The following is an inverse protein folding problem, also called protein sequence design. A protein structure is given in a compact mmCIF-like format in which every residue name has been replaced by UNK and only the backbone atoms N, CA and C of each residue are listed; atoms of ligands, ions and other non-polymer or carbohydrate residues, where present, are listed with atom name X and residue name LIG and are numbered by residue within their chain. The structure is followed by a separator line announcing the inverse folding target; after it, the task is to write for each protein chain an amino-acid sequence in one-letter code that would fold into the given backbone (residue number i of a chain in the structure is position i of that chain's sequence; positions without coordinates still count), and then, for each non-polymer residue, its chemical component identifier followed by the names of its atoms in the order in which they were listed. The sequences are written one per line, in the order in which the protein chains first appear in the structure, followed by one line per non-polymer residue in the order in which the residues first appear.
data_IF_411079124258
#
_entry.id   IF_411079124258
#
_cell.length_a   1.000
_cell.length_b   1.000
_cell.length_c   1.000
_cell.angle_alpha   90.00
_cell.angle_beta   90.00
_cell.angle_gamma   90.00
#
_symmetry.space_group_name_H-M   'P 1'
#
loop_
_entity.id
_entity.type
_entity.pdbx_description
1 polymer ?
#
# COMPACT_ATOMS: atom_id res chain seq x y z
N UNK A 1 -18.98 -20.38 -13.42
CA UNK A 1 -18.66 -21.56 -12.54
C UNK A 1 -19.85 -22.23 -12.33
N UNK A 2 -19.85 -23.60 -12.51
CA UNK A 2 -21.14 -23.88 -11.76
C UNK A 2 -21.23 -24.54 -10.22
N UNK A 3 -22.34 -24.20 -9.69
CA UNK A 3 -23.10 -24.66 -8.25
C UNK A 3 -21.91 -25.64 -7.65
N UNK A 4 -22.24 -26.56 -8.50
CA UNK A 4 -21.63 -28.05 -7.56
C UNK A 4 -20.54 -28.86 -8.63
N UNK A 5 -19.32 -29.50 -8.33
CA UNK A 5 -18.53 -30.14 -9.11
C UNK A 5 -19.16 -31.39 -10.07
N UNK A 6 -20.53 -32.07 -9.59
CA UNK A 6 -21.22 -32.76 -10.41
C UNK A 6 -22.33 -32.30 -11.16
N UNK A 7 -22.81 -31.11 -11.27
CA UNK A 7 -24.17 -30.26 -11.94
C UNK A 7 -24.05 -31.33 -13.27
N UNK A 8 -22.79 -31.90 -14.04
CA UNK A 8 -22.80 -32.65 -14.99
C UNK A 8 -22.07 -34.24 -15.02
N UNK A 9 -22.28 -35.44 -14.60
CA UNK A 9 -21.40 -36.43 -15.34
C UNK A 9 -21.26 -37.23 -16.73
N UNK A 10 -20.49 -37.61 -17.04
CA UNK A 10 -21.19 -38.47 -18.36
C UNK A 10 -21.56 -39.63 -18.10
N UNK A 11 -21.63 -40.05 -17.53
CA UNK A 11 -22.32 -41.79 -16.68
C UNK A 11 -23.69 -41.39 -16.17
N UNK A 12 -23.92 -40.09 -15.41
CA UNK A 12 -25.53 -40.00 -14.79
C UNK A 12 -26.37 -38.61 -15.25
N UNK A 13 -25.53 -37.80 -16.68
CA UNK A 13 -25.89 -36.76 -17.10
C UNK A 13 -26.40 -35.61 -16.27
N UNK A 14 -26.99 -35.01 -16.56
CA UNK A 14 -27.34 -33.84 -15.71
C UNK A 14 -27.81 -33.68 -14.27
N UNK A 15 -27.72 -33.30 -13.14
CA UNK A 15 -28.07 -33.43 -11.98
C UNK A 15 -29.42 -32.61 -11.86
N UNK A 16 -30.38 -33.28 -10.89
CA UNK A 16 -31.90 -32.43 -10.88
C UNK A 16 -31.65 -30.79 -10.60
N UNK A 17 -32.85 -30.32 -11.80
CA UNK A 17 -32.38 -28.74 -12.03
C UNK A 17 -32.48 -27.76 -10.34
N UNK A 18 -33.37 -28.39 -9.73
CA UNK A 18 -33.23 -27.82 -8.06
C UNK A 18 -32.29 -27.30 -7.60
N UNK A 19 -31.26 -27.32 -8.03
CA UNK A 19 -29.73 -27.20 -7.29
C UNK A 19 -28.72 -27.43 -8.41
N UNK A 20 -28.85 -27.10 -9.45
CA UNK A 20 -27.91 -27.12 -10.53
C UNK A 20 -27.60 -25.48 -11.86
N UNK A 21 -26.87 -24.86 -10.78
CA UNK A 21 -26.56 -23.86 -11.66
C UNK A 21 -25.10 -24.07 -12.65
N UNK A 22 -25.02 -24.10 -13.96
CA UNK A 22 -24.22 -24.18 -14.68
C UNK A 22 -23.47 -22.76 -14.70
N UNK A 23 -24.05 -21.30 -14.51
CA UNK A 23 -23.75 -20.00 -14.24
C UNK A 23 -24.05 -19.32 -12.84
N UNK A 24 -23.28 -20.10 -11.47
CA UNK A 24 -23.49 -19.93 -10.75
C UNK A 24 -22.67 -18.84 -10.13
N UNK A 25 -23.24 -17.71 -9.90
CA UNK A 25 -21.97 -16.51 -9.78
C UNK A 25 -21.43 -16.35 -7.94
N UNK A 26 -22.31 -17.03 -7.29
CA UNK A 26 -21.32 -16.96 -5.88
C UNK A 26 -20.06 -17.12 -5.96
N UNK A 27 -19.38 -18.48 -6.88
CA UNK A 27 -18.28 -18.48 -6.52
C UNK A 27 -17.43 -17.74 -7.27
N UNK A 28 -17.80 -16.67 -8.17
CA UNK A 28 -17.34 -15.57 -9.07
C UNK A 28 -17.36 -14.68 -8.06
N UNK A 29 -17.77 -14.09 -6.99
CA UNK A 29 -17.76 -13.04 -6.29
C UNK A 29 -16.88 -13.09 -5.73
N UNK A 30 -15.54 -13.77 -5.27
CA UNK A 30 -14.22 -14.07 -4.97
C UNK A 30 -13.41 -12.36 -5.56
N UNK A 31 -13.76 -12.74 -7.22
CA UNK A 31 -12.93 -11.95 -7.59
C UNK A 31 -13.09 -10.60 -7.75
N UNK A 32 -14.32 -10.18 -7.50
CA UNK A 32 -14.75 -8.66 -6.80
C UNK A 32 -13.46 -8.25 -5.34
N UNK A 33 -13.12 -8.85 -4.63
CA UNK A 33 -12.75 -9.14 -3.64
C UNK A 33 -11.06 -9.67 -3.75
N UNK A 34 -10.83 -9.53 -4.60
CA UNK A 34 -9.47 -9.60 -5.21
C UNK A 34 -8.89 -8.43 -5.94
N UNK A 35 -9.69 -7.40 -6.72
CA UNK A 35 -9.83 -6.48 -7.14
C UNK A 35 -9.53 -5.67 -5.97
N UNK A 36 -11.14 -5.32 -5.55
CA UNK A 36 -11.30 -3.99 -4.32
C UNK A 36 -10.53 -4.15 -3.41
N UNK A 37 -10.11 -5.42 -2.82
CA UNK A 37 -9.20 -5.48 -1.63
C UNK A 37 -7.76 -5.60 -1.97
N UNK A 38 -7.34 -6.82 -2.18
CA UNK A 38 -5.74 -7.51 -2.57
C UNK A 38 -5.61 -6.30 -3.54
N UNK A 39 -6.06 -5.89 -4.51
CA UNK A 39 -5.22 -4.86 -5.46
C UNK A 39 -5.69 -3.48 -5.06
N UNK A 40 -6.40 -2.92 -4.65
CA UNK A 40 -7.42 -1.91 -4.04
C UNK A 40 -7.76 -1.08 -5.09
N UNK A 41 -8.46 -1.87 -6.35
CA UNK A 41 -9.09 -0.94 -7.14
C UNK A 41 -10.15 -1.12 -6.81
N UNK A 42 -11.11 -0.36 -6.36
CA UNK A 42 -12.72 0.11 -6.16
C UNK A 42 -13.42 1.03 -6.72
N UNK A 43 -14.99 1.05 -7.06
CA UNK A 43 -15.43 2.47 -7.29
C UNK A 43 -15.95 3.12 -6.52
N UNK A 44 -15.63 4.46 -6.98
CA UNK A 44 -16.12 5.27 -5.89
C UNK A 44 -17.76 5.47 -6.02
N UNK A 45 -18.15 5.29 -4.75
CA UNK A 45 -19.48 4.70 -4.72
C UNK A 45 -20.45 5.98 -4.96
N UNK A 46 -20.09 7.28 -4.99
CA UNK A 46 -20.71 8.95 -5.23
C UNK A 46 -20.69 9.11 -6.54
N UNK A 47 -19.81 8.27 -6.78
CA UNK A 47 -19.46 8.59 -8.62
C UNK A 47 -18.84 6.97 -9.12
N UNK A 48 -20.07 6.48 -9.21
CA UNK A 48 -19.81 5.35 -10.06
C UNK A 48 -19.50 5.14 -11.44
N UNK A 49 -18.63 4.24 -12.09
CA UNK A 49 -18.35 4.17 -13.61
C UNK A 49 -16.85 4.41 -13.66
N UNK A 50 -16.14 4.81 -12.89
CA UNK A 50 -15.05 4.61 -12.33
C UNK A 50 -14.47 6.25 -13.31
N UNK A 51 -14.90 6.72 -13.61
CA UNK A 51 -14.69 8.16 -13.49
C UNK A 51 -13.50 8.86 -12.69
N UNK A 52 -14.00 8.35 -11.39
CA UNK A 52 -13.05 8.79 -9.94
C UNK A 52 -13.49 7.60 -9.56
N UNK A 53 -12.38 7.14 -9.12
CA UNK A 53 -12.10 5.75 -8.06
C UNK A 53 -10.95 5.69 -6.94
N UNK A 54 -11.13 4.55 -6.13
CA UNK A 54 -10.36 4.55 -5.22
C UNK A 54 -9.04 3.27 -5.06
N UNK A 55 -8.10 3.79 -5.09
CA UNK A 55 -6.72 2.88 -5.05
C UNK A 55 -6.46 3.00 -3.44
N UNK A 56 -6.59 1.65 -2.88
CA UNK A 56 -6.05 1.54 -1.63
C UNK A 56 -5.64 0.11 -1.21
N UNK A 57 -4.40 -0.13 -1.45
CA UNK A 57 -3.53 -1.65 -1.59
C UNK A 57 -3.72 -2.01 0.17
N UNK A 58 -3.91 -3.34 0.27
CA UNK A 58 -3.96 -3.95 1.24
C UNK A 58 -2.69 -4.94 1.50
N UNK A 59 -1.49 -4.98 1.75
CA UNK A 59 -0.81 -5.82 2.22
C UNK A 59 -0.98 -6.45 3.18
N UNK A 60 -0.23 -7.69 3.11
CA UNK A 60 -0.45 -8.88 4.53
C UNK A 60 0.62 -8.26 5.37
N UNK A 61 -0.03 -8.01 6.24
CA UNK A 61 1.04 -7.37 7.39
C UNK A 61 0.82 -7.82 8.64
N UNK A 62 0.30 -9.34 8.46
CA UNK A 62 0.14 -10.15 9.72
C UNK A 62 1.34 -10.57 10.05
N UNK A 63 1.50 -10.51 11.50
CA UNK A 63 2.93 -11.08 12.63
C UNK A 63 3.02 -12.49 12.64
N UNK A 64 1.44 -12.98 12.69
CA UNK A 64 1.83 -14.47 12.92
C UNK A 64 1.20 -15.33 11.68
N UNK A 65 1.43 -15.91 11.22
CA UNK A 65 1.39 -16.78 10.11
C UNK A 65 0.81 -18.75 10.82
N UNK A 66 -0.52 -18.63 10.55
CA UNK A 66 -1.03 -20.46 10.77
C UNK A 66 -0.10 -21.65 9.99
N UNK A 67 0.04 -22.45 10.36
CA UNK A 67 0.58 -24.05 9.87
C UNK A 67 0.72 -23.88 8.51
N UNK A 68 1.46 -23.71 7.73
CA UNK A 68 1.64 -23.27 5.97
C UNK A 68 1.33 -22.66 5.39
N UNK A 69 0.61 -21.61 5.70
CA UNK A 69 0.39 -20.61 5.48
C UNK A 69 1.63 -19.52 4.88
N UNK A 70 1.42 -19.04 3.76
CA UNK A 70 2.08 -18.23 3.01
C UNK A 70 1.67 -16.70 3.18
N UNK A 71 2.56 -16.08 2.95
CA UNK A 71 1.97 -14.35 3.28
C UNK A 71 2.09 -13.69 1.85
N UNK A 72 0.85 -13.28 1.52
CA UNK A 72 0.82 -12.77 -0.10
C UNK A 72 1.69 -11.17 0.16
N UNK A 73 2.09 -11.39 -0.98
CA UNK A 73 3.76 -10.18 -0.54
C UNK A 73 3.74 -9.15 -2.42
N UNK A 74 2.68 -9.70 -3.03
CA UNK A 74 2.88 -8.81 -4.28
C UNK A 74 1.04 -8.88 -4.56
N UNK A 75 0.37 -8.12 -5.49
CA UNK A 75 -0.60 -8.28 -6.75
C UNK A 75 -0.11 -7.34 -7.74
N UNK A 76 -0.85 -8.01 -8.75
CA UNK A 76 -0.36 -7.38 -10.05
C UNK A 76 -1.52 -7.14 -11.01
N UNK A 77 -3.07 -6.44 -10.99
CA UNK A 77 -3.93 -5.97 -11.27
C UNK A 77 -4.39 -5.24 -12.26
N UNK A 78 -4.65 -5.75 -13.37
CA UNK A 78 -5.27 -4.72 -15.04
C UNK A 78 -6.64 -4.73 -15.13
N UNK A 79 -7.28 -3.79 -14.15
CA UNK A 79 -9.43 -3.77 -14.78
C UNK A 79 -9.48 -2.77 -15.69
N UNK A 80 -10.25 -3.38 -16.46
CA UNK A 80 -10.63 -2.65 -18.11
C UNK A 80 -11.74 -1.67 -17.56
N UNK A 81 -11.42 -0.36 -17.41
CA UNK A 81 -12.59 0.59 -17.40
C UNK A 81 -13.47 0.81 -18.83
N UNK A 82 -14.28 1.75 -18.80
CA UNK A 82 -14.46 2.41 -19.98
C UNK A 82 -13.99 3.45 -20.43
N UNK A 83 -12.68 4.09 -19.87
CA UNK A 83 -11.84 4.94 -20.08
C UNK A 83 -10.81 4.59 -20.10
N UNK A 84 -10.37 3.41 -19.95
CA UNK A 84 -9.03 2.59 -20.56
C UNK A 84 -8.80 1.72 -19.07
N UNK A 85 -7.66 1.02 -19.11
CA UNK A 85 -6.93 0.25 -18.18
C UNK A 85 -6.12 0.73 -16.90
N UNK A 86 -6.89 0.39 -15.65
CA UNK A 86 -6.67 1.12 -14.59
C UNK A 86 -5.25 -0.13 -13.76
N UNK A 87 -4.29 0.49 -13.56
CA UNK A 87 -3.39 -0.79 -12.75
C UNK A 87 -2.88 -0.78 -11.86
N UNK A 88 -2.74 -1.21 -10.92
CA UNK A 88 -2.49 -1.41 -9.86
C UNK A 88 -1.64 -2.84 -9.28
N UNK A 89 -0.61 -2.70 -9.36
CA UNK A 89 0.60 -3.51 -8.67
C UNK A 89 1.25 -3.04 -7.27
N UNK A 90 1.22 -3.96 -6.33
CA UNK A 90 1.84 -3.50 -5.03
C UNK A 90 3.05 -4.80 -4.31
N UNK A 91 3.89 -4.67 -3.47
CA UNK A 91 4.88 -5.50 -3.58
C UNK A 91 5.11 -5.19 -1.87
N UNK A 92 5.39 -5.90 -0.87
CA UNK A 92 5.49 -5.47 0.26
C UNK A 92 5.79 -7.01 0.75
N UNK A 93 7.23 -6.58 1.95
CA UNK A 93 7.99 -8.16 2.42
C UNK A 93 7.02 -8.63 3.77
N UNK A 94 5.80 -7.43 4.24
CA UNK A 94 5.10 -7.95 4.96
C UNK A 94 6.08 -7.15 6.25
N UNK A 95 6.28 -6.27 5.81
CA UNK A 95 6.64 -4.95 6.88
C UNK A 95 5.53 -3.77 6.66
N UNK A 96 5.60 -2.66 7.28
CA UNK A 96 4.92 -1.26 6.57
C UNK A 96 5.22 -0.78 5.55
N UNK A 97 6.68 -1.37 5.07
CA UNK A 97 7.36 -0.80 3.89
C UNK A 97 6.27 -1.69 2.64
N UNK A 98 6.19 -0.53 1.71
CA UNK A 98 5.49 -0.78 0.42
C UNK A 98 6.15 0.12 -1.04
N UNK A 99 5.59 -0.47 -1.81
CA UNK A 99 5.76 -0.08 -3.23
C UNK A 99 4.64 -0.05 -4.16
N UNK A 100 3.95 0.96 -4.62
CA UNK A 100 2.75 0.74 -5.14
C UNK A 100 2.91 1.31 -7.07
N UNK A 101 2.75 0.51 -7.77
CA UNK A 101 2.84 1.23 -8.88
C UNK A 101 1.27 1.04 -9.48
N UNK A 102 0.55 2.57 -9.92
CA UNK A 102 -0.50 2.53 -10.34
C UNK A 102 -0.29 2.92 -11.62
N UNK A 103 -1.17 2.59 -12.86
CA UNK A 103 -2.07 3.48 -14.01
C UNK A 103 -3.27 4.28 -13.65
N UNK A 104 -3.56 5.51 -13.88
CA UNK A 104 -4.79 6.19 -13.81
C UNK A 104 -4.96 6.56 -15.49
N UNK A 105 -6.34 6.05 -16.21
CA UNK A 105 -6.50 6.42 -17.41
C UNK A 105 -6.50 7.49 -17.49
N UNK A 106 -6.49 8.05 -18.95
CA UNK A 106 -6.96 9.70 -19.66
C UNK A 106 -8.08 10.31 -18.84
N UNK A 107 -7.76 11.33 -18.73
CA UNK A 107 -9.73 11.84 -18.41
C UNK A 107 -10.20 11.10 -17.20
N UNK A 108 -9.76 10.75 -16.18
CA UNK A 108 -9.69 10.26 -14.54
C UNK A 108 -9.14 10.84 -13.52
N UNK A 109 -9.77 10.96 -12.48
CA UNK A 109 -8.79 11.14 -11.00
C UNK A 109 -9.07 9.71 -10.01
N UNK A 110 -8.47 9.73 -9.11
CA UNK A 110 -8.37 8.47 -8.17
C UNK A 110 -8.37 9.50 -6.90
N UNK A 111 -8.78 8.76 -5.86
CA UNK A 111 -8.65 8.84 -4.05
C UNK A 111 -7.69 7.83 -4.22
N UNK A 112 -6.26 7.99 -3.65
CA UNK A 112 -5.26 7.21 -3.19
C UNK A 112 -5.24 7.23 -1.56
N UNK A 113 -5.35 5.76 -1.20
CA UNK A 113 -5.06 6.03 0.24
C UNK A 113 -3.91 5.12 0.75
N UNK A 114 -2.40 5.70 0.81
CA UNK A 114 -1.27 4.44 1.33
C UNK A 114 -1.61 3.95 3.02
N UNK A 115 -1.11 3.12 3.48
CA UNK A 115 -0.61 2.57 4.75
C UNK A 115 0.21 3.32 5.60
N UNK A 116 0.24 4.00 6.44
CA UNK A 116 1.07 5.16 7.09
C UNK A 116 1.05 5.07 8.27
N UNK A 117 2.10 5.22 9.22
CA UNK A 117 2.26 5.05 10.56
C UNK A 117 3.80 5.85 10.69
N UNK A 118 4.00 6.07 12.19
CA UNK A 118 4.68 7.13 13.23
C UNK A 118 6.37 6.35 12.62
N UNK A 119 7.51 7.23 11.50
CA UNK A 119 8.44 6.82 11.80
C UNK A 119 8.32 6.51 9.86
N UNK A 120 7.39 6.27 9.12
CA UNK A 120 6.85 6.16 7.54
C UNK A 120 7.19 7.58 6.79
N UNK A 121 7.36 7.61 5.87
CA UNK A 121 7.55 8.70 4.46
C UNK A 121 6.90 7.74 3.35
N UNK A 122 6.50 9.13 2.08
CA UNK A 122 5.47 8.36 1.27
C UNK A 122 6.34 9.50 0.39
N UNK A 123 6.92 8.59 -0.55
CA UNK A 123 7.29 9.00 -2.27
C UNK A 123 6.57 8.90 -3.16
N UNK A 124 6.26 9.67 -4.17
CA UNK A 124 6.22 9.50 -5.90
C UNK A 124 7.44 10.09 -6.51
N UNK A 125 8.30 7.94 -7.23
CA UNK A 125 9.05 8.57 -7.75
C UNK A 125 10.23 9.04 -7.23
N UNK A 126 10.69 9.25 -5.80
CA UNK A 126 11.78 9.29 -5.52
C UNK A 126 11.69 10.79 -4.81
N UNK A 127 10.74 11.50 -4.88
CA UNK A 127 10.38 12.59 -4.22
C UNK A 127 9.45 12.91 -3.28
N UNK A 128 9.07 13.65 -2.28
CA UNK A 128 7.79 13.32 -1.32
C UNK A 128 6.78 13.51 -1.77
N UNK A 129 5.42 13.04 -1.68
CA UNK A 129 4.85 12.93 -2.96
C UNK A 129 4.03 13.83 -2.94
N UNK A 130 3.74 14.76 -1.45
CA UNK A 130 3.12 15.77 -1.42
C UNK A 130 3.49 16.69 -2.48
N UNK A 131 4.87 16.93 -3.02
CA UNK A 131 5.56 17.71 -3.98
C UNK A 131 6.03 16.93 -4.96
N UNK A 132 5.06 15.78 -5.34
CA UNK A 132 4.86 15.41 -6.93
C UNK A 132 4.17 16.07 -7.57
N UNK A 133 4.08 15.90 -8.97
CA UNK A 133 3.33 16.56 -9.90
C UNK A 133 1.81 15.69 -10.25
N UNK A 134 0.68 16.29 -10.06
CA UNK A 134 -0.60 15.49 -10.48
C UNK A 134 -0.58 14.71 -9.08
N UNK A 135 -0.29 14.87 -7.78
CA UNK A 135 -0.51 14.16 -6.83
C UNK A 135 -0.87 15.82 -5.75
N UNK A 136 -1.93 15.74 -5.62
CA UNK A 136 -2.40 16.30 -3.82
C UNK A 136 -2.55 15.82 -2.90
N UNK A 137 -2.34 16.16 -1.86
CA UNK A 137 -2.54 15.63 0.00
C UNK A 137 -3.59 15.97 0.22
N UNK A 138 -4.11 15.24 0.69
CA UNK A 138 -5.49 15.49 1.65
C UNK A 138 -5.50 15.45 3.20
N UNK A 139 -5.33 14.34 3.72
CA UNK A 139 -4.93 13.92 4.98
C UNK A 139 -4.52 13.04 5.49
N UNK A 140 -3.65 12.91 6.81
CA UNK A 140 -4.00 11.67 7.25
C UNK A 140 -4.73 11.39 8.33
N UNK A 141 -5.53 10.49 8.29
CA UNK A 141 -6.36 9.63 9.34
C UNK A 141 -6.55 7.92 9.37
N UNK A 142 -6.49 7.44 10.46
CA UNK A 142 -6.99 6.15 10.17
C UNK A 142 -5.95 5.16 9.96
N UNK A 143 -5.04 5.51 9.98
CA UNK A 143 -3.77 5.11 9.59
C UNK A 143 -2.85 4.93 8.11
N UNK A 144 -4.09 5.81 7.82
CA UNK A 144 -3.48 6.38 5.97
C UNK A 144 -3.33 7.76 5.96
N UNK A 145 -2.20 7.58 4.79
CA UNK A 145 -2.32 9.29 4.25
C UNK A 145 -3.46 9.02 2.96
N UNK A 146 -3.57 10.12 2.48
CA UNK A 146 -4.83 10.24 1.55
C UNK A 146 -4.67 11.45 0.67
N UNK A 147 -4.27 10.50 -0.72
CA UNK A 147 -4.27 12.03 -1.75
C UNK A 147 -5.25 11.38 -2.86
N UNK A 148 -5.27 12.93 -4.02
CA UNK A 148 -6.00 13.10 -4.85
C UNK A 148 -4.79 13.08 -5.82
N UNK A 149 -5.43 12.29 -7.04
CA UNK A 149 -3.84 11.96 -7.79
C UNK A 149 -4.89 11.78 -9.32
N UNK A 150 -4.41 12.64 -10.37
CA UNK A 150 -4.56 12.31 -11.40
C UNK A 150 -4.29 11.92 -12.47
N UNK A 151 -4.61 11.49 -13.86
CA UNK A 151 -4.80 10.36 -14.64
C UNK A 151 -3.19 10.39 -14.87
N UNK A 152 -1.93 9.63 -15.13
CA UNK A 152 -0.89 8.84 -15.11
C UNK A 152 -0.50 7.75 -14.75
N UNK A 153 1.15 7.35 -14.70
CA UNK A 153 1.72 6.42 -14.00
C UNK A 153 2.34 7.03 -13.15
N UNK A 154 2.13 6.31 -11.67
CA UNK A 154 2.97 6.64 -10.61
C UNK A 154 3.82 5.62 -10.11
N UNK A 155 4.71 5.60 -9.30
CA UNK A 155 5.64 4.70 -8.43
C UNK A 155 5.06 5.20 -7.27
N UNK A 156 4.33 5.12 -5.86
CA UNK A 156 4.36 5.48 -4.87
C UNK A 156 5.36 4.47 -3.85
N UNK A 157 5.92 4.62 -3.10
CA UNK A 157 7.04 4.05 -2.14
C UNK A 157 7.03 4.28 -0.36
N UNK A 158 6.15 3.22 0.19
CA UNK A 158 5.94 4.29 1.54
C UNK A 158 7.36 3.36 2.23
N UNK A 159 8.39 4.24 2.73
CA UNK A 159 9.44 3.71 3.58
C UNK A 159 9.87 4.61 4.39
N UNK A 160 10.76 3.70 5.35
CA UNK A 160 11.31 4.75 6.65
C UNK A 160 12.73 5.42 6.21
N UNK A 161 12.68 5.78 4.93
CA UNK A 161 14.00 6.79 4.89
C UNK A 161 13.30 8.23 4.91
N UNK A 162 13.91 8.68 5.75
CA UNK A 162 13.69 10.12 5.33
C UNK A 162 14.22 11.24 4.23
N UNK A 163 12.90 12.21 4.18
CA UNK A 163 13.56 12.63 3.06
C UNK A 163 14.78 13.52 2.77
N UNK A 164 15.24 14.37 4.24
CA UNK A 164 16.37 15.09 4.20
C UNK A 164 17.64 13.80 4.71
N UNK A 165 17.65 12.76 4.66
CA UNK A 165 18.03 11.56 4.60
C UNK A 165 18.86 10.98 5.82
N UNK A 166 17.76 11.62 7.13
CA UNK A 166 17.74 11.67 8.62
C UNK A 166 16.58 10.67 8.77
N UNK A 167 17.22 9.23 9.96
CA UNK A 167 16.77 8.60 10.21
C UNK A 167 16.13 8.49 12.05
N UNK A 168 14.85 8.65 12.01
CA UNK A 168 14.34 9.04 13.48
C UNK A 168 15.63 8.06 14.40
N UNK A 169 15.88 8.38 15.67
CA UNK A 169 16.72 7.97 16.29
C UNK A 169 15.95 6.36 17.06
N UNK A 170 14.85 6.47 17.47
CA UNK A 170 14.38 5.09 17.99
C UNK A 170 14.49 4.37 16.94
N UNK A 171 15.28 4.17 15.71
CA UNK A 171 15.29 3.31 14.95
C UNK A 171 16.93 3.07 14.78
N UNK A 172 17.62 3.24 15.62
CA UNK A 172 19.13 2.85 15.75
C UNK A 172 19.26 1.85 16.23
N UNK A 173 19.87 0.78 15.41
CA UNK A 173 20.04 -0.69 16.51
C UNK A 173 21.07 -0.53 18.33
N UNK A 174 20.19 -0.88 19.07
CA UNK A 174 20.69 -0.78 20.37
C UNK A 174 22.68 -0.62 20.43
N UNK A 175 23.20 -0.28 20.15
CA UNK A 175 24.75 -0.04 20.14
C UNK A 175 25.15 0.31 21.31
N UNK A 176 26.21 -0.46 22.14
CA UNK A 176 26.46 0.04 23.18
C UNK A 176 27.44 0.83 23.70
N UNK A 177 28.19 1.77 22.39
CA UNK A 177 28.53 2.89 22.93
C UNK A 177 28.09 4.18 21.83
N UNK A 178 26.93 4.43 21.76
CA UNK A 178 26.25 5.71 20.53
C UNK A 178 27.41 6.81 21.02
N UNK A 179 27.50 7.37 20.03
CA UNK A 179 28.71 8.93 20.38
C UNK A 179 27.63 10.02 19.65
N UNK A 180 27.27 10.97 20.34
CA UNK A 180 26.27 12.56 19.80
C UNK A 180 26.89 13.30 19.59
N UNK A 181 26.85 13.95 18.34
CA UNK A 181 27.36 15.57 18.21
C UNK A 181 25.85 16.08 17.52
N UNK A 182 25.84 17.41 18.43
CA UNK A 182 25.10 18.47 17.55
C UNK A 182 25.47 18.86 15.84
N UNK A 183 24.76 19.33 15.47
CA UNK A 183 25.14 20.20 13.94
C UNK A 183 26.55 20.69 13.88
N UNK A 184 26.53 21.50 14.78
CA UNK A 184 28.07 22.28 14.89
C UNK A 184 29.25 20.94 15.37
N UNK A 185 29.07 19.79 14.75
CA UNK A 185 29.92 18.96 15.47
C UNK A 185 30.50 18.73 16.67
N UNK A 186 29.87 18.97 18.06
CA UNK A 186 30.26 19.45 19.45
C UNK A 186 29.42 17.66 19.65
N UNK A 187 30.46 17.37 20.34
CA UNK A 187 30.09 15.85 21.17
C UNK A 187 28.94 16.09 21.95
N UNK A 188 28.01 15.62 22.37
CA UNK A 188 26.90 15.47 23.27
C UNK A 188 27.10 14.63 24.18
N UNK A 189 27.29 14.88 25.92
CA UNK A 189 27.64 14.01 27.00
C UNK A 189 26.87 12.48 27.01
N UNK A 190 25.44 12.93 26.22
CA UNK A 190 24.77 11.70 26.45
C UNK A 190 23.06 11.83 25.16
N UNK A 191 22.32 11.11 25.32
CA UNK A 191 21.41 11.03 24.02
C UNK A 191 20.32 11.56 24.92
N UNK A 192 20.26 11.91 25.97
CA UNK A 192 19.08 12.87 26.84
C UNK A 192 19.65 14.42 26.49
N UNK A 193 20.78 14.80 26.38
CA UNK A 193 21.12 15.86 25.73
C UNK A 193 20.99 16.28 24.28
N UNK A 194 20.56 14.89 23.39
CA UNK A 194 20.47 15.27 22.06
C UNK A 194 18.77 15.56 21.78
N UNK A 195 18.83 17.04 21.36
CA UNK A 195 17.59 17.65 21.14
C UNK A 195 17.66 18.04 19.14
N UNK A 196 16.47 18.13 18.91
CA UNK A 196 16.52 18.34 17.67
C UNK A 196 17.57 17.51 16.17
N UNK A 197 17.90 18.19 15.67
CA UNK A 197 18.77 17.45 15.01
C UNK A 197 20.25 17.20 15.07
N UNK A 198 20.72 15.71 15.61
CA UNK A 198 21.78 15.55 15.93
C UNK A 198 22.80 14.27 14.84
N UNK A 199 23.95 14.23 14.94
CA UNK A 199 24.83 13.33 14.38
C UNK A 199 25.27 12.12 15.49
N UNK A 200 24.54 10.73 15.07
CA UNK A 200 25.37 9.79 15.57
C UNK A 200 25.79 8.49 14.88
N UNK A 201 27.41 8.28 14.73
CA UNK A 201 27.97 7.51 14.41
C UNK A 201 28.09 8.05 12.77
N UNK A 202 28.01 9.17 12.40
CA UNK A 202 28.27 9.70 10.98
C UNK A 202 27.16 10.03 10.25
N UNK A 203 25.91 9.47 11.15
CA UNK A 203 24.58 9.42 10.33
C UNK A 203 24.04 10.82 11.10
N UNK A 204 22.86 11.65 10.22
CA UNK A 204 21.97 12.26 10.99
C UNK A 204 20.79 11.36 11.25
N UNK A 205 20.11 12.63 12.72
CA UNK A 205 19.08 11.72 13.02
C UNK A 205 18.00 13.09 13.58
N UNK A 206 17.01 12.66 13.71
CA UNK A 206 15.94 14.07 14.18
C UNK A 206 15.39 13.55 16.12
N UNK A 207 16.02 13.73 16.63
CA UNK A 207 15.03 13.93 18.10
C UNK A 207 13.49 14.37 17.97
N UNK A 208 13.07 13.16 18.84
CA UNK A 208 11.64 14.18 19.00
C UNK A 208 11.44 14.83 20.00
N UNK A 209 10.79 15.83 20.50
CA UNK A 209 10.32 16.48 21.84
C UNK A 209 10.27 15.64 22.98
#
# INVERSE_FOLDING_TARGET
IWERWNSYTIANGYCPVSMNSFNHYAYGAVAEWMFRYMAGIAPDEMQPGFKHFLLQPNPDTRSMLRYNQKRITFTDADFASDYGSIKAEWQSNGSKELTYRVTIPANTTATLRLPISDGLYIYESGKVAEDAEGVTYIETADGFATFEVGSGSYVFTVSNDSPDGMKPLSNLPARKEAIYYNVAGQRLPDEASAHGIVIVNGKKYLTGK
#
